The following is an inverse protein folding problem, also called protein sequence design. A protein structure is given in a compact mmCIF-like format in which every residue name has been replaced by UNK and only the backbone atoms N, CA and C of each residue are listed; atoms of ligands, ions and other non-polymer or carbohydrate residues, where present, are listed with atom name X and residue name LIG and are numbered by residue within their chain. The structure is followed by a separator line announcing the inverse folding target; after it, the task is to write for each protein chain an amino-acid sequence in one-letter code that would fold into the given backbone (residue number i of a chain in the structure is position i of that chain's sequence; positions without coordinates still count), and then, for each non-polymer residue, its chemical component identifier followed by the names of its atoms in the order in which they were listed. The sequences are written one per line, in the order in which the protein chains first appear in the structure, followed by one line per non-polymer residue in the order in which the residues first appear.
data_IF_067833974887
#
_entry.id   IF_067833974887
#
_cell.length_a   1.000
_cell.length_b   1.000
_cell.length_c   1.000
_cell.angle_alpha   90.00
_cell.angle_beta   90.00
_cell.angle_gamma   90.00
#
_symmetry.space_group_name_H-M   'P 1'
#
loop_
_entity.id
_entity.type
_entity.pdbx_description
1 polymer ?
#
# COMPACT_ATOMS: atom_id res chain seq x y z
N UNK A 1 -32.83 66.35 12.73
CA UNK A 1 -32.71 65.03 12.90
C UNK A 1 -31.59 64.22 11.77
N UNK A 2 -30.23 64.45 12.09
CA UNK A 2 -29.64 63.34 11.52
C UNK A 2 -29.72 61.99 11.58
N UNK A 3 -29.61 61.67 9.97
CA UNK A 3 -30.06 60.11 9.98
C UNK A 3 -28.38 59.53 9.82
N UNK A 4 -27.75 58.86 11.13
CA UNK A 4 -26.40 58.00 11.37
C UNK A 4 -26.85 56.82 10.41
N UNK A 5 -26.36 56.69 9.23
CA UNK A 5 -26.33 55.11 8.57
C UNK A 5 -25.03 54.61 9.18
N UNK A 6 -25.50 53.67 9.39
CA UNK A 6 -24.43 52.54 10.53
C UNK A 6 -24.11 51.39 9.15
N UNK A 7 -23.09 51.79 8.88
CA UNK A 7 -22.13 51.15 8.12
C UNK A 7 -21.39 49.77 8.29
N UNK A 8 -22.07 48.49 8.03
CA UNK A 8 -21.85 47.64 8.37
C UNK A 8 -20.30 47.40 7.98
N UNK A 9 -19.24 46.80 8.85
CA UNK A 9 -18.30 47.00 8.48
C UNK A 9 -18.41 45.01 7.97
N UNK A 10 -18.37 45.31 6.62
CA UNK A 10 -18.58 43.36 6.31
C UNK A 10 -16.90 43.08 6.55
N UNK A 11 -16.89 42.11 7.77
CA UNK A 11 -15.87 40.85 8.15
C UNK A 11 -15.60 40.02 6.71
N UNK A 12 -13.82 40.18 6.91
CA UNK A 12 -13.15 39.31 5.37
C UNK A 12 -13.74 37.88 5.42
N UNK A 13 -13.82 37.93 4.05
CA UNK A 13 -14.28 36.39 4.53
C UNK A 13 -13.05 35.49 3.48
N UNK A 14 -11.65 35.64 4.31
CA UNK A 14 -10.15 35.12 4.02
C UNK A 14 -9.56 35.77 4.78
N UNK A 15 -8.31 35.09 5.38
CA UNK A 15 -7.45 35.30 6.39
C UNK A 15 -6.47 35.97 5.76
N UNK A 16 -5.92 35.63 4.26
CA UNK A 16 -4.91 35.95 3.89
C UNK A 16 -4.61 36.05 2.61
N UNK A 17 -3.93 36.81 1.52
CA UNK A 17 -3.65 36.58 0.28
C UNK A 17 -2.54 36.49 0.00
N UNK A 18 -1.99 35.17 -0.38
CA UNK A 18 -0.68 34.61 -0.65
C UNK A 18 -0.13 34.71 -1.56
N UNK A 19 1.10 35.12 -2.16
CA UNK A 19 1.66 35.49 -3.49
C UNK A 19 2.36 34.04 -3.40
N UNK A 20 2.07 33.02 -4.58
CA UNK A 20 2.86 31.25 -4.60
C UNK A 20 4.43 31.84 -4.83
N UNK A 21 5.33 30.98 -4.28
CA UNK A 21 6.85 31.40 -4.12
C UNK A 21 7.30 30.06 -5.27
N UNK A 22 8.45 30.44 -5.47
CA UNK A 22 9.07 28.98 -6.08
C UNK A 22 9.03 27.55 -5.51
N UNK A 23 9.04 26.99 -5.89
CA UNK A 23 8.83 25.14 -5.32
C UNK A 23 7.27 25.12 -4.00
N UNK A 24 6.43 26.59 -4.49
CA UNK A 24 5.12 25.96 -3.55
C UNK A 24 4.60 24.96 -4.34
N UNK A 25 3.75 24.03 -3.29
CA UNK A 25 2.95 23.44 -3.70
C UNK A 25 1.69 23.90 -3.18
N UNK A 26 0.42 23.25 -3.39
CA UNK A 26 -1.42 23.72 -3.49
C UNK A 26 -1.32 22.89 -1.87
N UNK A 27 -0.54 21.79 -1.64
CA UNK A 27 -0.79 21.06 -0.35
C UNK A 27 0.50 22.07 0.83
N UNK A 28 1.60 22.15 0.19
CA UNK A 28 2.20 23.11 1.25
C UNK A 28 2.03 24.42 1.76
N UNK A 29 1.10 24.95 0.36
CA UNK A 29 0.32 26.50 1.05
C UNK A 29 -0.97 26.00 1.89
N UNK A 30 -1.93 24.86 1.66
CA UNK A 30 -2.94 24.64 2.70
C UNK A 30 -2.79 24.15 4.04
N UNK A 31 -1.22 23.48 4.13
CA UNK A 31 -0.21 22.84 5.35
C UNK A 31 -0.09 24.12 6.48
N UNK A 32 0.81 25.16 5.35
CA UNK A 32 0.97 26.17 5.98
C UNK A 32 0.31 27.26 6.82
N UNK A 33 -0.97 27.65 5.87
CA UNK A 33 -2.16 28.40 6.71
C UNK A 33 -3.69 27.18 7.76
N UNK A 34 -3.12 26.20 7.51
CA UNK A 34 -4.11 25.08 8.68
C UNK A 34 -5.34 25.00 8.06
N UNK A 35 -5.66 25.00 6.66
CA UNK A 35 -6.34 24.84 5.96
C UNK A 35 -6.66 23.19 5.17
N UNK A 36 -7.56 22.83 4.81
CA UNK A 36 -7.56 21.59 4.04
C UNK A 36 -7.10 22.20 2.23
N UNK A 37 -7.06 21.51 1.24
CA UNK A 37 -6.79 21.64 -0.14
C UNK A 37 -8.10 22.08 -0.47
N UNK A 38 -9.54 21.46 -0.27
CA UNK A 38 -10.40 21.57 -0.78
C UNK A 38 -11.01 22.79 -0.17
N UNK A 39 -10.57 23.07 0.84
CA UNK A 39 -10.75 24.83 1.45
C UNK A 39 -10.67 25.85 0.50
N UNK A 40 -9.08 25.79 0.52
CA UNK A 40 -8.08 26.39 -0.41
C UNK A 40 -8.49 26.72 -2.10
N UNK A 41 -9.18 25.39 -2.32
CA UNK A 41 -10.04 25.54 -4.08
C UNK A 41 -11.00 25.75 -3.72
N UNK A 42 -11.79 25.23 -3.00
CA UNK A 42 -13.38 26.71 -3.03
C UNK A 42 -12.73 28.03 -2.99
N UNK A 43 -12.30 28.41 -1.89
CA UNK A 43 -11.59 29.76 -1.90
C UNK A 43 -11.07 30.50 -3.22
N UNK A 44 -10.71 29.60 -4.07
CA UNK A 44 -9.98 29.69 -5.40
C UNK A 44 -10.97 29.33 -6.64
N UNK A 45 -11.87 29.52 -7.21
CA UNK A 45 -12.31 28.85 -8.21
C UNK A 45 -11.57 28.46 -9.24
N UNK A 46 -10.72 29.25 -10.03
CA UNK A 46 -9.81 28.96 -10.68
C UNK A 46 -8.98 27.39 -10.89
N UNK A 47 -7.95 27.06 -9.77
CA UNK A 47 -8.07 25.61 -8.89
C UNK A 47 -8.69 24.68 -9.30
N UNK A 48 -9.80 24.77 -9.64
CA UNK A 48 -11.08 23.71 -9.51
C UNK A 48 -11.12 23.22 -11.40
N UNK A 49 -10.13 23.99 -12.25
CA UNK A 49 -10.37 23.71 -13.70
C UNK A 49 -9.29 22.44 -13.55
N UNK A 50 -9.31 22.02 -14.91
CA UNK A 50 -8.91 20.53 -14.99
C UNK A 50 -7.30 20.79 -15.50
N UNK A 51 -7.11 21.90 -16.71
CA UNK A 51 -6.06 22.38 -17.04
C UNK A 51 -5.09 23.36 -15.94
N UNK A 52 -5.78 23.68 -14.29
CA UNK A 52 -5.13 24.16 -13.72
C UNK A 52 -3.58 23.98 -13.11
N UNK A 53 -2.68 24.77 -13.51
CA UNK A 53 -1.44 24.51 -12.99
C UNK A 53 -0.75 25.96 -11.60
N UNK A 54 -0.35 25.93 -10.65
CA UNK A 54 -0.13 25.80 -9.77
C UNK A 54 1.14 27.37 -10.42
N UNK A 55 0.87 28.99 -10.48
CA UNK A 55 1.95 29.50 -11.01
C UNK A 55 2.73 30.60 -9.68
N UNK A 56 4.28 30.43 -10.05
CA UNK A 56 4.93 31.84 -9.03
C UNK A 56 4.58 32.76 -9.49
N UNK A 57 3.87 33.26 -8.02
CA UNK A 57 3.86 34.86 -8.19
C UNK A 57 2.29 35.22 -8.29
N UNK A 58 1.12 33.80 -9.04
CA UNK A 58 0.33 33.80 -8.54
C UNK A 58 -0.77 34.19 -7.18
N UNK A 59 -1.73 34.81 -7.54
CA UNK A 59 -2.17 35.45 -5.83
C UNK A 59 -3.72 34.71 -5.37
N UNK A 60 -3.33 33.44 -4.07
CA UNK A 60 -4.11 32.39 -3.78
C UNK A 60 -4.89 32.86 -2.41
N UNK A 61 -6.20 33.12 -2.56
CA UNK A 61 -7.07 33.51 -1.62
C UNK A 61 -7.37 32.31 -0.14
N UNK A 62 -6.79 32.78 1.01
CA UNK A 62 -6.80 31.30 2.08
C UNK A 62 -7.82 32.10 2.82
N UNK A 63 -8.40 31.12 2.95
CA UNK A 63 -9.34 31.11 4.00
C UNK A 63 -9.84 31.02 5.06
N UNK A 64 -10.45 31.58 5.86
CA UNK A 64 -10.17 31.17 7.37
C UNK A 64 -10.76 29.46 7.75
N UNK A 65 -9.95 28.85 8.56
CA UNK A 65 -9.94 27.47 8.83
C UNK A 65 -11.41 27.46 8.95
N UNK A 66 -12.47 26.41 8.91
CA UNK A 66 -13.17 25.85 9.93
C UNK A 66 -13.18 25.33 11.02
N UNK A 67 -13.79 26.81 12.34
CA UNK A 67 -13.38 26.11 12.89
C UNK A 67 -14.55 25.07 13.34
N UNK A 68 -14.17 23.48 13.90
CA UNK A 68 -15.17 22.74 14.60
C UNK A 68 -15.39 23.24 15.80
N UNK A 69 -16.50 23.50 16.07
CA UNK A 69 -17.07 23.84 17.57
C UNK A 69 -17.05 23.01 18.39
N UNK A 70 -16.37 23.56 19.37
CA UNK A 70 -16.35 22.83 20.64
C UNK A 70 -16.06 24.06 21.74
N UNK A 71 -17.31 24.17 22.38
CA UNK A 71 -17.45 25.32 23.39
C UNK A 71 -16.40 25.80 24.49
N UNK A 72 -16.49 26.81 24.60
CA UNK A 72 -15.71 27.74 25.96
C UNK A 72 -14.42 28.18 26.07
N UNK A 73 -14.82 29.27 25.89
CA UNK A 73 -13.38 29.81 26.34
C UNK A 73 -12.60 30.40 27.58
N UNK A 74 -11.29 30.55 27.62
CA UNK A 74 -11.24 31.36 29.08
C UNK A 74 -9.48 31.97 28.70
N UNK A 75 -9.49 33.12 28.64
CA UNK A 75 -7.90 33.88 28.85
C UNK A 75 -7.12 33.46 29.09
N UNK A 76 -5.95 34.17 28.36
CA UNK A 76 -4.39 33.58 28.71
C UNK A 76 -3.63 33.86 30.01
N UNK A 77 -2.24 33.95 30.43
CA UNK A 77 -1.54 34.92 29.79
C UNK A 77 -0.21 33.73 29.64
N UNK A 78 0.56 34.39 28.41
CA UNK A 78 1.67 34.18 28.04
C UNK A 78 2.59 33.58 28.81
N UNK A 79 3.74 32.35 28.56
CA UNK A 79 5.03 32.46 28.78
C UNK A 79 5.57 30.66 28.45
N UNK A 80 6.56 31.03 27.70
CA UNK A 80 7.86 30.18 27.45
C UNK A 80 6.59 28.73 26.63
N UNK A 81 7.49 28.19 25.63
CA UNK A 81 7.64 27.50 24.55
C UNK A 81 7.96 25.98 25.50
N UNK A 82 6.78 25.33 26.02
CA UNK A 82 6.60 23.82 25.45
C UNK A 82 5.26 23.67 24.87
N UNK A 83 5.25 23.39 23.23
CA UNK A 83 4.00 23.30 22.58
C UNK A 83 3.31 22.30 23.30
N UNK A 84 2.01 22.79 23.69
CA UNK A 84 1.36 21.83 24.25
C UNK A 84 0.56 21.29 23.17
N UNK A 85 0.73 19.91 23.12
CA UNK A 85 0.26 19.12 21.70
C UNK A 85 -1.25 18.89 21.84
N UNK A 86 -1.73 19.38 20.44
CA UNK A 86 -3.18 19.85 20.98
C UNK A 86 -3.52 18.20 20.24
N UNK A 87 -4.73 17.86 21.37
CA UNK A 87 -5.56 16.92 21.50
C UNK A 87 -5.88 16.17 20.00
N UNK A 88 -5.59 15.33 19.81
CA UNK A 88 -6.04 14.51 19.06
C UNK A 88 -4.51 14.58 17.63
N UNK A 89 -3.89 15.18 18.17
CA UNK A 89 -2.24 15.24 16.70
C UNK A 89 -1.74 14.61 16.90
N UNK A 90 -1.26 13.74 15.48
CA UNK A 90 -0.11 12.67 15.08
C UNK A 90 1.05 13.39 14.51
N UNK A 91 2.29 12.95 15.18
CA UNK A 91 3.62 13.34 14.31
C UNK A 91 3.88 12.05 13.85
N UNK A 92 4.20 12.81 12.70
CA UNK A 92 4.65 11.46 11.43
C UNK A 92 5.91 11.63 10.71
N UNK A 93 6.26 11.16 10.70
CA UNK A 93 7.68 10.84 10.33
C UNK A 93 7.70 10.10 8.53
N UNK A 94 8.29 10.38 7.40
CA UNK A 94 8.44 9.75 6.53
C UNK A 94 10.01 10.21 6.10
N UNK A 95 10.91 8.88 6.35
CA UNK A 95 12.34 8.88 5.79
C UNK A 95 12.36 7.95 4.66
N UNK A 96 12.39 8.30 3.54
CA UNK A 96 12.16 7.65 2.22
C UNK A 96 12.70 8.32 1.14
N UNK A 97 13.29 7.98 0.12
CA UNK A 97 13.86 8.08 -1.05
C UNK A 97 13.07 9.17 -1.90
N UNK A 98 13.16 10.36 -1.81
CA UNK A 98 12.39 11.30 -1.77
C UNK A 98 13.01 12.37 -3.15
N UNK A 99 13.07 11.81 -4.74
CA UNK A 99 13.71 12.09 -5.51
C UNK A 99 13.10 11.63 -6.74
N UNK A 100 13.63 12.67 -7.98
CA UNK A 100 13.44 12.05 -8.78
C UNK A 100 14.21 11.65 -10.24
N UNK A 101 15.14 11.12 -9.46
CA UNK A 101 16.76 10.80 -10.22
C UNK A 101 16.60 9.25 -10.59
N UNK A 102 15.65 8.31 -9.78
CA UNK A 102 15.69 6.99 -10.56
C UNK A 102 14.01 6.34 -10.21
N UNK A 103 13.85 5.34 -10.47
CA UNK A 103 12.69 4.66 -9.67
C UNK A 103 12.50 4.54 -8.89
N UNK A 104 13.20 4.27 -7.69
CA UNK A 104 12.91 4.21 -6.30
C UNK A 104 12.25 5.19 -5.90
N UNK A 105 13.10 6.11 -5.89
CA UNK A 105 12.74 7.72 -5.54
C UNK A 105 11.43 8.11 -6.23
N UNK A 106 11.32 8.04 -7.45
CA UNK A 106 9.86 8.61 -8.21
C UNK A 106 8.53 7.57 -7.62
N UNK A 107 8.75 6.35 -7.03
CA UNK A 107 7.82 5.59 -6.51
C UNK A 107 7.53 5.78 -4.76
N UNK A 108 8.49 6.63 -4.22
CA UNK A 108 8.67 6.65 -2.81
C UNK A 108 7.77 8.09 -2.96
N UNK A 109 8.13 8.51 -3.70
CA UNK A 109 7.24 10.31 -3.77
C UNK A 109 5.65 10.07 -4.03
N UNK A 110 5.20 9.09 -5.28
CA UNK A 110 4.12 8.63 -5.20
C UNK A 110 3.51 8.22 -3.95
N UNK A 111 4.36 7.35 -3.39
CA UNK A 111 3.72 6.88 -1.70
C UNK A 111 3.44 7.80 -1.08
N UNK A 112 4.33 9.35 -1.22
CA UNK A 112 4.57 10.02 0.26
C UNK A 112 3.45 10.72 -0.15
N UNK A 113 2.84 10.95 -1.47
CA UNK A 113 1.95 11.64 -2.07
C UNK A 113 0.21 11.29 -1.27
N UNK A 114 0.36 9.86 -1.36
CA UNK A 114 -0.90 8.49 -1.01
C UNK A 114 -0.96 9.28 0.50
N UNK A 115 0.54 9.30 1.57
CA UNK A 115 0.21 9.35 2.79
C UNK A 115 0.11 11.22 3.40
N UNK A 116 0.15 11.89 1.96
CA UNK A 116 -0.40 13.20 2.65
C UNK A 116 -1.96 13.40 2.05
N UNK A 117 -2.52 12.56 0.82
CA UNK A 117 -4.25 12.38 0.88
C UNK A 117 -4.43 11.92 2.03
N UNK A 118 -3.76 11.13 2.66
CA UNK A 118 -4.43 10.35 4.00
C UNK A 118 -4.67 11.25 5.00
N UNK A 119 -3.59 11.97 5.23
CA UNK A 119 -3.40 12.68 6.29
C UNK A 119 -4.40 13.91 6.29
N UNK A 120 -5.16 14.38 4.93
CA UNK A 120 -5.96 15.73 4.64
C UNK A 120 -7.48 14.85 4.68
N UNK A 121 -7.31 13.68 4.35
CA UNK A 121 -8.69 12.91 4.28
C UNK A 121 -8.87 12.37 6.39
N UNK A 122 -7.93 12.56 6.67
CA UNK A 122 -8.03 11.84 8.37
C UNK A 122 -8.47 13.46 9.52
N UNK A 123 -7.56 14.72 8.81
CA UNK A 123 -8.20 15.89 9.39
C UNK A 123 -9.62 16.32 9.29
N UNK A 124 -10.38 16.08 7.63
CA UNK A 124 -11.76 16.23 8.07
C UNK A 124 -12.88 15.34 8.86
N UNK A 125 -11.85 14.20 9.76
CA UNK A 125 -12.60 13.05 10.47
C UNK A 125 -12.07 13.85 12.27
N UNK A 126 -11.59 15.21 12.22
CA UNK A 126 -10.77 15.35 13.09
C UNK A 126 -9.75 14.94 14.22
N UNK A 127 -8.94 14.32 13.05
CA UNK A 127 -7.02 13.74 13.57
C UNK A 127 -6.43 14.65 12.42
N UNK A 128 -5.99 15.28 13.42
CA UNK A 128 -4.91 16.74 12.65
C UNK A 128 -3.32 15.78 12.82
N UNK A 129 -2.14 16.13 12.00
CA UNK A 129 -1.16 15.58 11.75
C UNK A 129 0.02 16.50 11.43
N UNK A 130 1.42 16.50 11.76
CA UNK A 130 1.80 17.10 11.54
C UNK A 130 2.53 15.74 10.89
N UNK A 131 3.05 16.52 9.42
CA UNK A 131 4.12 15.88 9.01
C UNK A 131 5.52 16.45 8.04
N UNK A 132 6.63 15.41 8.71
CA UNK A 132 7.78 15.77 8.82
C UNK A 132 8.81 15.02 7.77
N UNK A 133 8.93 15.25 6.40
CA UNK A 133 9.76 14.43 5.30
C UNK A 133 11.05 14.77 5.02
N UNK A 134 11.98 13.53 5.21
CA UNK A 134 13.28 13.43 4.78
C UNK A 134 13.55 12.79 3.32
N UNK A 135 14.78 13.08 2.75
CA UNK A 135 14.85 12.61 1.48
C UNK A 135 15.56 11.10 1.99
N UNK A 136 15.72 10.30 2.49
CA UNK A 136 17.29 9.26 2.89
C UNK A 136 16.96 8.13 1.28
N UNK A 137 17.48 9.01 0.82
CA UNK A 137 18.07 7.58 -0.40
C UNK A 137 19.61 6.59 0.14
N UNK A 138 19.82 5.91 -1.05
CA UNK A 138 20.35 4.79 -0.53
C UNK A 138 21.67 5.17 0.44
N UNK A 139 22.36 5.95 -0.09
CA UNK A 139 23.52 6.52 0.15
C UNK A 139 23.53 7.92 1.39
N UNK A 140 22.22 8.01 1.88
CA UNK A 140 22.27 8.93 2.50
C UNK A 140 23.03 8.96 4.12
N UNK A 141 23.47 9.82 4.80
CA UNK A 141 23.79 9.74 6.32
C UNK A 141 22.35 9.67 6.69
N UNK A 142 22.25 8.36 7.62
CA UNK A 142 20.58 8.36 8.51
C UNK A 142 20.96 9.16 9.71
N UNK A 143 22.62 9.19 10.58
CA UNK A 143 22.60 9.54 11.38
C UNK A 143 22.50 11.54 11.26
N UNK A 144 22.66 12.11 10.39
CA UNK A 144 21.94 13.58 9.44
C UNK A 144 20.74 13.87 10.00
N UNK A 145 19.56 12.58 9.44
CA UNK A 145 18.38 12.48 9.53
C UNK A 145 17.94 12.46 10.98
N UNK A 146 18.72 11.80 11.57
CA UNK A 146 18.26 11.03 13.22
C UNK A 146 18.78 12.41 13.77
N UNK A 147 19.57 13.29 13.38
CA UNK A 147 20.31 14.34 14.12
C UNK A 147 18.65 15.60 13.96
N UNK A 148 17.88 15.55 13.45
CA UNK A 148 17.05 16.55 12.97
C UNK A 148 16.07 16.83 14.40
N UNK A 149 15.56 17.67 15.44
CA UNK A 149 15.32 17.75 16.44
C UNK A 149 13.56 17.01 15.82
N UNK A 150 12.95 17.29 14.90
CA UNK A 150 11.35 16.50 14.40
C UNK A 150 11.64 15.41 14.50
N UNK A 151 12.57 14.38 14.26
CA UNK A 151 12.37 13.22 14.20
C UNK A 151 12.28 12.58 15.47
N UNK A 152 12.59 12.95 16.82
CA UNK A 152 12.33 12.29 17.86
C UNK A 152 10.86 12.59 18.38
N UNK A 153 10.20 13.61 17.86
CA UNK A 153 9.02 14.49 17.99
C UNK A 153 8.04 13.21 17.43
N UNK A 154 8.06 12.59 16.26
CA UNK A 154 7.34 11.93 15.62
C UNK A 154 6.67 10.49 16.69
N UNK A 155 5.50 10.31 16.15
CA UNK A 155 4.93 9.00 16.85
C UNK A 155 5.27 7.89 15.98
N UNK A 156 5.26 8.05 14.55
CA UNK A 156 5.28 7.37 13.55
C UNK A 156 6.00 7.65 12.80
N UNK A 157 7.09 7.03 11.95
CA UNK A 157 7.50 6.83 11.12
C UNK A 157 7.90 6.18 9.96
N UNK A 158 7.16 6.28 8.86
CA UNK A 158 7.25 5.34 7.29
C UNK A 158 8.52 5.76 6.67
N UNK A 159 9.09 4.39 6.44
CA UNK A 159 10.50 4.04 6.02
C UNK A 159 11.45 2.83 6.99
N UNK A 160 12.36 3.09 6.40
CA UNK A 160 13.07 3.33 5.52
C UNK A 160 12.82 2.40 4.04
N UNK A 161 13.09 2.33 3.07
CA UNK A 161 13.32 1.57 1.63
C UNK A 161 14.40 0.90 2.07
N UNK A 162 15.50 0.62 2.46
CA UNK A 162 16.51 -0.09 2.37
C UNK A 162 16.95 -0.59 3.29
N UNK A 163 17.01 -2.03 3.57
CA UNK A 163 17.44 -2.76 4.41
C UNK A 163 18.43 -2.01 5.80
N UNK A 164 19.45 -1.95 4.65
CA UNK A 164 20.89 -1.42 5.65
C UNK A 164 20.46 -0.07 6.29
N UNK A 165 19.82 0.94 6.38
CA UNK A 165 18.82 1.54 7.12
C UNK A 165 17.97 1.61 8.41
N UNK A 166 17.61 0.13 8.03
CA UNK A 166 16.55 -0.26 9.20
C UNK A 166 17.13 -0.77 10.28
N UNK A 167 18.43 -0.92 10.67
CA UNK A 167 18.21 -1.49 12.04
C UNK A 167 18.71 -0.04 12.73
N UNK A 168 19.59 1.13 11.98
CA UNK A 168 19.72 2.34 13.13
C UNK A 168 18.64 3.00 13.10
N UNK A 169 17.85 3.27 12.23
CA UNK A 169 16.31 3.76 12.36
C UNK A 169 14.96 3.36 13.54
N UNK A 170 15.50 1.84 13.49
CA UNK A 170 14.78 0.88 14.47
C UNK A 170 15.25 1.32 15.67
N UNK A 171 16.72 1.04 16.10
CA UNK A 171 17.15 1.52 17.32
C UNK A 171 16.94 3.14 17.70
N UNK A 172 16.94 3.41 17.18
CA UNK A 172 16.53 5.39 17.15
C UNK A 172 14.77 5.17 17.76
N UNK A 173 14.37 4.62 17.55
CA UNK A 173 12.28 4.34 16.74
C UNK A 173 12.66 4.28 18.75
N UNK A 174 12.93 2.77 19.07
CA UNK A 174 12.93 1.91 20.23
C UNK A 174 12.99 2.85 21.59
N UNK A 175 14.15 3.29 21.82
CA UNK A 175 14.83 4.77 22.46
C UNK A 175 14.09 5.79 22.46
N UNK A 176 13.50 6.35 21.98
CA UNK A 176 12.50 7.32 21.60
C UNK A 176 10.72 6.97 22.22
N UNK A 177 10.50 5.81 21.63
CA UNK A 177 9.24 5.46 21.93
C UNK A 177 8.12 5.34 20.65
N UNK A 178 8.77 5.33 19.60
CA UNK A 178 8.11 5.93 17.83
C UNK A 178 7.86 4.36 17.57
N UNK A 179 6.67 4.43 16.82
CA UNK A 179 6.35 3.19 15.55
C UNK A 179 7.07 3.48 14.36
N UNK A 180 8.06 2.31 14.17
CA UNK A 180 8.39 2.70 12.74
C UNK A 180 7.53 1.34 11.65
N UNK A 181 7.27 2.04 10.83
CA UNK A 181 6.55 1.33 9.79
C UNK A 181 7.56 0.97 8.57
N UNK A 182 8.09 -0.28 7.95
CA UNK A 182 8.43 -0.68 7.32
C UNK A 182 7.41 -0.81 5.75
N UNK A 183 7.72 -0.11 4.74
CA UNK A 183 6.69 -0.29 3.72
C UNK A 183 6.92 -1.20 2.49
N UNK A 184 8.02 -1.68 2.33
CA UNK A 184 8.17 -1.98 1.24
C UNK A 184 9.33 -3.15 1.72
N UNK A 185 10.15 -2.66 2.54
CA UNK A 185 11.57 -4.22 2.57
C UNK A 185 11.23 -5.19 2.98
N UNK A 186 11.85 -6.41 2.56
CA UNK A 186 11.65 -7.16 2.48
C UNK A 186 12.34 -8.51 3.29
N UNK A 187 13.34 -8.15 2.76
CA UNK A 187 14.86 -8.41 4.07
C UNK A 187 15.34 -7.71 5.17
N UNK A 188 15.89 -8.62 6.04
CA UNK A 188 16.55 -8.21 6.99
C UNK A 188 15.50 -8.82 8.32
N UNK A 189 15.86 -9.64 9.43
CA UNK A 189 15.36 -9.74 10.57
C UNK A 189 14.81 -8.82 12.19
N UNK A 190 15.37 -7.58 12.09
CA UNK A 190 15.23 -6.46 12.76
C UNK A 190 13.98 -6.44 13.30
N UNK A 191 12.52 -6.60 12.50
CA UNK A 191 11.40 -7.08 13.28
C UNK A 191 11.27 -8.13 14.31
N UNK A 192 11.86 -9.09 14.41
CA UNK A 192 12.29 -10.30 14.81
C UNK A 192 12.79 -10.04 16.65
N UNK A 193 13.42 -8.91 16.79
CA UNK A 193 14.01 -8.04 18.22
C UNK A 193 13.97 -6.96 18.22
N UNK A 194 13.02 -6.49 17.17
CA UNK A 194 12.46 -4.68 17.67
C UNK A 194 10.89 -4.73 17.68
N UNK A 195 10.29 -4.17 18.85
CA UNK A 195 9.13 -4.28 19.24
C UNK A 195 8.28 -3.44 18.57
N UNK A 196 9.30 -2.36 18.33
CA UNK A 196 8.64 -1.06 17.81
C UNK A 196 8.58 -0.80 16.15
N UNK A 197 9.02 -2.03 15.34
CA UNK A 197 8.92 -2.06 13.97
C UNK A 197 7.35 -2.90 13.30
N UNK A 198 6.69 -2.30 12.35
CA UNK A 198 5.65 -2.81 11.61
C UNK A 198 6.36 -3.35 10.70
N UNK A 199 6.55 -4.45 10.07
CA UNK A 199 6.71 -5.02 8.80
C UNK A 199 5.71 -5.06 7.59
N UNK A 200 5.38 -4.39 6.69
CA UNK A 200 4.34 -4.38 5.85
C UNK A 200 4.69 -5.15 4.97
N UNK A 201 5.75 -5.78 4.48
CA UNK A 201 5.50 -6.94 3.29
C UNK A 201 6.32 -7.99 3.61
N UNK A 202 5.73 -8.98 3.64
CA UNK A 202 6.28 -10.84 3.94
C UNK A 202 7.31 -10.96 3.55
N UNK A 203 8.17 -11.89 3.35
CA UNK A 203 9.55 -12.26 3.40
C UNK A 203 8.93 -13.73 2.31
N UNK A 204 9.90 -13.56 1.42
CA UNK A 204 9.46 -14.70 0.06
C UNK A 204 9.24 -15.85 1.47
N UNK A 205 10.02 -16.34 2.29
CA UNK A 205 9.70 -17.41 3.35
C UNK A 205 8.28 -17.71 3.75
N UNK A 206 7.90 -16.67 4.28
CA UNK A 206 6.54 -16.08 4.78
C UNK A 206 5.50 -16.63 3.58
N UNK A 207 5.69 -15.54 2.92
CA UNK A 207 5.07 -15.72 1.41
C UNK A 207 4.65 -17.06 1.16
N UNK A 208 5.78 -18.10 0.55
CA UNK A 208 5.76 -19.12 0.51
C UNK A 208 4.87 -20.58 1.66
N UNK A 209 4.95 -19.87 2.82
CA UNK A 209 4.52 -20.38 3.93
C UNK A 209 2.83 -20.36 3.39
N UNK A 210 2.39 -19.09 3.85
CA UNK A 210 0.95 -18.61 3.71
C UNK A 210 0.16 -19.13 2.13
N UNK A 211 1.30 -18.97 0.89
CA UNK A 211 0.25 -19.84 -0.13
C UNK A 211 0.62 -21.35 -0.16
N UNK A 212 1.32 -22.04 0.78
CA UNK A 212 1.38 -23.36 0.54
C UNK A 212 0.25 -23.90 1.31
N UNK A 213 -0.37 -23.45 2.99
CA UNK A 213 -1.72 -23.17 3.71
C UNK A 213 -3.03 -22.81 2.67
N UNK A 214 -2.93 -22.20 1.78
CA UNK A 214 -3.73 -21.38 1.12
C UNK A 214 -4.03 -22.78 0.33
N UNK A 215 -3.01 -23.38 -0.90
CA UNK A 215 -3.09 -23.81 -1.33
C UNK A 215 -3.74 -25.54 -0.78
N UNK A 216 -3.16 -26.01 0.25
CA UNK A 216 -4.14 -27.38 0.92
C UNK A 216 -5.25 -27.18 1.85
N UNK A 217 -5.38 -25.87 2.08
CA UNK A 217 -6.84 -25.30 2.24
C UNK A 217 -7.98 -26.20 1.50
N UNK A 218 -7.24 -25.46 0.33
CA UNK A 218 -8.53 -25.40 -0.93
C UNK A 218 -8.17 -26.89 -2.19
N UNK A 219 -7.18 -27.38 -2.03
CA UNK A 219 -6.38 -28.40 -3.27
C UNK A 219 -6.26 -29.90 -2.74
N UNK A 220 -6.56 -30.17 -1.64
CA UNK A 220 -6.07 -30.98 -0.75
C UNK A 220 -6.98 -32.69 -1.78
N UNK A 221 -7.77 -32.48 -2.40
CA UNK A 221 -8.80 -33.41 -2.76
C UNK A 221 -8.24 -33.31 -4.20
N UNK A 222 -7.48 -32.43 -4.76
CA UNK A 222 -7.15 -32.54 -6.16
C UNK A 222 -5.83 -32.98 -6.67
N UNK A 223 -5.71 -32.67 -7.85
CA UNK A 223 -4.02 -33.57 -8.28
C UNK A 223 -3.58 -32.55 -8.61
N UNK A 224 -2.50 -32.06 -8.31
CA UNK A 224 -1.09 -31.15 -8.39
C UNK A 224 -0.94 -31.39 -9.77
N UNK A 225 -0.33 -30.44 -10.38
CA UNK A 225 0.45 -30.56 -11.91
C UNK A 225 1.36 -29.83 -11.50
N UNK A 226 2.55 -29.97 -11.29
CA UNK A 226 4.23 -29.12 -11.45
C UNK A 226 4.49 -29.22 -12.95
N UNK A 227 4.58 -27.85 -13.33
CA UNK A 227 5.02 -27.84 -14.78
C UNK A 227 6.60 -27.00 -14.81
N UNK A 228 7.57 -27.56 -15.36
CA UNK A 228 8.53 -26.89 -15.40
C UNK A 228 8.91 -26.65 -16.23
N UNK A 229 9.12 -25.32 -16.45
CA UNK A 229 9.25 -24.16 -17.47
C UNK A 229 10.71 -23.39 -18.00
N UNK A 230 11.41 -24.75 -17.75
CA UNK A 230 12.89 -24.74 -18.07
C UNK A 230 13.59 -23.21 -17.59
N UNK A 231 12.54 -22.36 -16.68
CA UNK A 231 13.45 -20.85 -16.07
C UNK A 231 14.21 -20.93 -14.94
N UNK A 232 15.92 -21.17 -15.69
CA UNK A 232 16.84 -21.34 -14.20
C UNK A 232 16.90 -19.89 -13.83
N UNK A 233 16.13 -18.66 -14.11
CA UNK A 233 16.41 -17.44 -13.26
C UNK A 233 14.87 -17.19 -12.52
N UNK A 234 14.12 -18.06 -12.13
CA UNK A 234 13.24 -18.38 -11.49
C UNK A 234 13.09 -18.37 -10.11
N UNK A 235 12.52 -17.91 -9.10
CA UNK A 235 12.83 -17.83 -7.92
C UNK A 235 11.12 -18.16 -7.01
N UNK A 236 10.72 -18.95 -7.84
CA UNK A 236 9.63 -19.56 -7.44
C UNK A 236 9.69 -20.95 -6.88
N UNK A 237 11.22 -21.24 -6.99
CA UNK A 237 11.51 -22.56 -6.29
C UNK A 237 11.51 -22.51 -4.81
N UNK A 238 11.35 -21.51 -4.31
CA UNK A 238 11.16 -21.19 -2.79
C UNK A 238 9.62 -22.25 -2.53
N UNK A 239 8.27 -21.52 -3.32
CA UNK A 239 7.44 -22.01 -3.18
C UNK A 239 6.95 -23.70 -3.71
N UNK A 240 7.79 -24.14 -5.01
CA UNK A 240 7.14 -24.90 -5.66
C UNK A 240 7.70 -26.15 -4.55
N UNK A 241 8.77 -25.86 -4.00
CA UNK A 241 9.66 -27.09 -3.16
C UNK A 241 9.00 -26.89 -2.08
N UNK A 242 8.39 -26.19 -1.03
CA UNK A 242 7.92 -26.22 0.12
C UNK A 242 6.54 -26.47 -0.03
N UNK A 243 5.81 -26.20 -1.60
CA UNK A 243 4.68 -27.06 -1.68
C UNK A 243 4.75 -28.68 -1.93
N UNK A 244 5.39 -28.93 -2.56
CA UNK A 244 5.97 -30.51 -2.78
C UNK A 244 6.14 -31.05 -1.69
N UNK A 245 6.93 -30.80 -0.67
CA UNK A 245 7.37 -31.03 0.57
C UNK A 245 5.77 -31.82 1.46
N UNK A 246 5.00 -30.47 1.18
CA UNK A 246 4.00 -30.69 1.93
C UNK A 246 3.00 -31.61 1.65
N UNK A 247 3.11 -32.03 0.42
CA UNK A 247 2.07 -32.72 -0.66
C UNK A 247 2.82 -34.17 -0.24
N UNK A 248 4.13 -34.68 -0.21
CA UNK A 248 4.46 -35.33 0.14
C UNK A 248 4.34 -36.33 1.64
N UNK A 249 3.82 -35.11 2.64
CA UNK A 249 4.00 -35.28 3.87
C UNK A 249 2.77 -35.78 4.38
N UNK A 250 1.52 -34.99 3.43
CA UNK A 250 0.55 -35.40 3.69
C UNK A 250 -0.12 -36.58 2.46
N UNK A 251 0.95 -37.23 1.99
CA UNK A 251 0.44 -38.68 1.51
C UNK A 251 -0.16 -38.25 0.06
N UNK A 252 0.61 -36.58 -0.51
CA UNK A 252 -0.73 -36.27 -1.88
C UNK A 252 0.08 -36.63 -3.01
N UNK A 253 -0.42 -37.32 -3.79
CA UNK A 253 0.21 -37.66 -5.18
C UNK A 253 0.32 -36.79 -5.81
N UNK A 254 1.40 -36.00 -6.50
CA UNK A 254 1.58 -35.38 -7.72
C UNK A 254 2.34 -35.44 -9.06
N UNK A 255 2.18 -34.97 -9.77
CA UNK A 255 3.14 -35.10 -11.20
C UNK A 255 3.97 -33.87 -11.56
N UNK A 256 4.70 -34.20 -11.88
CA UNK A 256 5.79 -33.34 -12.77
C UNK A 256 5.76 -33.20 -14.61
N UNK A 257 5.66 -32.68 -15.32
CA UNK A 257 5.65 -32.50 -16.83
C UNK A 257 6.89 -31.05 -16.90
N UNK A 258 6.97 -30.95 -18.01
CA UNK A 258 8.23 -30.44 -18.61
C UNK A 258 6.85 -29.47 -19.77
N UNK A 259 7.48 -28.28 -19.61
CA UNK A 259 6.61 -27.31 -21.14
C UNK A 259 7.76 -27.73 -22.40
N UNK A 260 8.90 -28.38 -22.48
CA UNK A 260 9.33 -29.01 -23.56
C UNK A 260 8.51 -30.36 -24.27
N UNK A 261 7.78 -31.06 -22.92
CA UNK A 261 7.27 -32.45 -23.40
C UNK A 261 6.51 -32.34 -24.85
N UNK A 262 6.83 -33.62 -25.37
CA UNK A 262 5.59 -33.59 -26.65
C UNK A 262 4.10 -33.53 -26.04
N UNK A 263 2.83 -33.67 -26.72
CA UNK A 263 1.71 -33.53 -26.17
C UNK A 263 1.16 -34.83 -25.70
N UNK A 264 1.12 -36.24 -26.07
CA UNK A 264 1.08 -37.35 -25.26
C UNK A 264 1.95 -37.39 -23.89
N UNK A 265 3.36 -36.88 -23.77
CA UNK A 265 3.87 -36.84 -22.37
C UNK A 265 3.56 -36.21 -21.44
N UNK A 266 3.51 -34.68 -22.02
CA UNK A 266 2.50 -33.84 -21.49
C UNK A 266 1.05 -34.10 -20.64
N UNK A 267 0.65 -34.44 -21.68
CA UNK A 267 -1.14 -35.24 -21.21
C UNK A 267 -0.77 -36.54 -20.41
N UNK A 268 0.07 -37.19 -20.17
CA UNK A 268 0.21 -38.24 -18.53
C UNK A 268 0.73 -37.67 -17.51
N UNK A 269 0.78 -36.50 -17.39
CA UNK A 269 0.87 -35.87 -16.20
C UNK A 269 -0.44 -34.95 -15.30
N UNK A 270 -1.77 -35.37 -16.37
CA UNK A 270 -2.80 -34.89 -16.07
C UNK A 270 -4.16 -36.30 -15.64
N UNK A 271 -4.39 -35.78 -14.37
CA UNK A 271 -5.83 -36.78 -13.92
C UNK A 271 -7.32 -36.55 -14.81
N UNK A 272 -7.61 -38.13 -15.16
CA UNK A 272 -8.43 -37.94 -16.08
C UNK A 272 -9.95 -37.87 -14.95
N UNK A 273 -9.29 -38.27 -13.42
CA UNK A 273 -10.45 -38.54 -12.57
C UNK A 273 -11.04 -37.37 -11.30
N UNK A 274 -9.71 -36.54 -11.24
CA UNK A 274 -9.41 -35.43 -10.24
C UNK A 274 -9.54 -34.03 -10.92
N UNK A 275 -9.61 -33.21 -10.15
CA UNK A 275 -9.30 -31.75 -10.50
C UNK A 275 -7.90 -31.90 -10.45
N UNK A 276 -7.14 -31.04 -11.67
CA UNK A 276 -6.08 -30.73 -11.82
C UNK A 276 -5.79 -29.29 -11.60
N UNK A 277 -4.94 -28.91 -10.37
CA UNK A 277 -4.02 -27.68 -10.40
C UNK A 277 -2.98 -27.48 -10.96
N UNK A 278 -2.80 -26.59 -11.91
CA UNK A 278 -1.47 -26.36 -12.70
C UNK A 278 -0.39 -25.61 -12.06
N UNK A 279 0.58 -25.67 -11.34
CA UNK A 279 1.78 -25.12 -10.83
C UNK A 279 3.28 -24.69 -11.81
N UNK A 280 3.29 -23.42 -12.04
CA UNK A 280 4.43 -24.10 -12.92
C UNK A 280 5.51 -22.88 -11.92
N UNK A 281 6.66 -23.33 -12.37
CA UNK A 281 7.87 -22.82 -11.51
C UNK A 281 8.12 -21.41 -12.04
N UNK A 282 7.41 -20.37 -12.66
CA UNK A 282 7.84 -19.49 -12.68
C UNK A 282 6.79 -18.48 -13.00
N UNK A 283 6.62 -16.79 -12.35
CA UNK A 283 5.65 -16.19 -12.79
C UNK A 283 5.91 -15.09 -14.28
N UNK A 284 6.53 -15.96 -14.78
CA UNK A 284 7.10 -14.91 -16.49
C UNK A 284 5.66 -15.22 -17.42
N UNK A 285 5.39 -14.04 -18.04
CA UNK A 285 4.58 -13.81 -19.45
C UNK A 285 4.86 -15.22 -20.46
N UNK A 286 6.36 -14.86 -21.06
CA UNK A 286 6.60 -15.96 -22.03
C UNK A 286 6.29 -17.25 -22.07
N UNK A 287 6.87 -18.02 -20.27
CA UNK A 287 6.26 -19.04 -20.16
C UNK A 287 4.67 -19.29 -19.67
N UNK A 288 4.07 -18.40 -19.06
CA UNK A 288 2.69 -18.39 -19.02
C UNK A 288 1.99 -18.76 -20.05
N UNK A 289 2.33 -17.73 -21.31
CA UNK A 289 1.81 -18.07 -22.66
C UNK A 289 1.75 -19.20 -23.16
N UNK A 290 3.33 -19.87 -23.37
CA UNK A 290 3.43 -21.06 -23.76
C UNK A 290 2.85 -22.00 -22.98
N UNK A 291 2.44 -22.10 -21.47
CA UNK A 291 1.22 -23.68 -20.64
C UNK A 291 0.21 -23.25 -21.46
N UNK A 292 -0.18 -22.03 -21.28
CA UNK A 292 -1.68 -21.75 -21.43
C UNK A 292 -2.33 -22.09 -23.26
N UNK A 293 -0.86 -22.24 -24.21
CA UNK A 293 -1.14 -22.73 -25.57
C UNK A 293 -1.50 -24.54 -25.31
N UNK A 294 -0.49 -24.99 -24.61
CA UNK A 294 -0.50 -26.33 -23.94
C UNK A 294 -1.65 -26.85 -23.45
N UNK A 295 -2.21 -26.35 -22.56
CA UNK A 295 -3.51 -26.51 -22.16
C UNK A 295 -4.55 -26.80 -23.21
N UNK A 296 -4.47 -25.40 -24.03
CA UNK A 296 -5.32 -25.25 -24.98
C UNK A 296 -5.85 -26.62 -25.63
N UNK A 297 -3.99 -27.13 -25.97
CA UNK A 297 -4.29 -28.40 -26.85
C UNK A 297 -4.59 -29.67 -26.21
N UNK A 298 -4.65 -29.39 -24.96
CA UNK A 298 -4.75 -30.45 -24.02
C UNK A 298 -6.01 -30.69 -23.96
N UNK A 299 -6.82 -29.61 -23.65
CA UNK A 299 -8.44 -29.55 -23.32
C UNK A 299 -8.90 -30.01 -24.87
N UNK A 300 -8.68 -29.63 -26.27
CA UNK A 300 -8.60 -29.89 -27.46
C UNK A 300 -8.97 -31.46 -27.41
N UNK A 301 -8.03 -32.44 -27.06
CA UNK A 301 -7.76 -33.79 -27.29
C UNK A 301 -8.51 -34.24 -25.75
N UNK A 302 -8.60 -34.02 -24.83
CA UNK A 302 -9.23 -34.13 -23.42
C UNK A 302 -10.31 -33.48 -22.48
N UNK A 303 -11.32 -33.38 -23.55
CA UNK A 303 -12.12 -31.72 -23.18
C UNK A 303 -12.84 -32.38 -21.54
N UNK A 304 -12.49 -33.53 -21.12
CA UNK A 304 -13.18 -34.03 -19.40
C UNK A 304 -12.53 -33.88 -18.82
N UNK A 305 -11.15 -33.32 -19.17
CA UNK A 305 -10.00 -32.49 -18.15
C UNK A 305 -10.55 -31.56 -17.28
N UNK A 306 -10.76 -31.28 -16.12
CA UNK A 306 -10.91 -30.21 -15.40
C UNK A 306 -9.61 -29.82 -15.00
N UNK A 307 -9.87 -28.19 -15.24
CA UNK A 307 -8.12 -27.72 -14.86
C UNK A 307 -8.39 -26.07 -14.08
N UNK A 308 -7.49 -26.22 -13.30
CA UNK A 308 -7.69 -24.80 -12.46
C UNK A 308 -6.11 -24.74 -12.62
N UNK A 309 -5.36 -23.15 -12.42
CA UNK A 309 -4.51 -23.02 -12.06
C UNK A 309 -3.94 -22.48 -10.54
N UNK A 310 -3.19 -22.34 -10.18
CA UNK A 310 -2.40 -22.00 -9.07
C UNK A 310 -0.87 -20.93 -9.46
N UNK A 311 -1.27 -19.48 -9.41
CA UNK A 311 -0.74 -18.48 -9.88
C UNK A 311 0.21 -18.32 -9.09
N UNK A 312 1.06 -16.45 -9.68
CA UNK A 312 1.76 -15.88 -9.05
C UNK A 312 0.94 -14.47 -9.36
N UNK A 313 1.26 -12.98 -8.23
CA UNK A 313 0.90 -11.88 -8.13
C UNK A 313 1.49 -11.44 -9.30
N UNK A 314 2.77 -11.71 -10.40
CA UNK A 314 3.19 -10.86 -11.35
C UNK A 314 2.40 -11.45 -12.70
N UNK A 315 0.83 -12.34 -12.22
CA UNK A 315 0.34 -12.43 -13.49
C UNK A 315 -0.77 -11.60 -13.84
N UNK A 316 -0.85 -10.81 -12.07
CA UNK A 316 -1.73 -9.46 -12.39
C UNK A 316 -0.84 -8.06 -13.11
N UNK A 317 -0.03 -7.90 -13.24
CA UNK A 317 0.39 -7.33 -14.08
C UNK A 317 0.20 -7.65 -15.78
N UNK A 318 -0.11 -8.87 -16.42
CA UNK A 318 -0.33 -9.44 -17.52
C UNK A 318 -1.91 -9.49 -17.67
N UNK A 319 -2.84 -9.10 -16.38
CA UNK A 319 -4.23 -9.01 -16.93
C UNK A 319 -5.06 -8.60 -18.05
N UNK A 320 -4.44 -7.68 -18.73
CA UNK A 320 -5.18 -7.39 -20.32
C UNK A 320 -4.91 -8.01 -21.08
N UNK A 321 -3.87 -9.32 -21.21
CA UNK A 321 -3.80 -10.20 -22.12
C UNK A 321 -3.76 -11.39 -21.89
N UNK A 322 -3.99 -12.05 -20.42
CA UNK A 322 -4.32 -13.38 -20.17
C UNK A 322 -5.90 -13.50 -19.58
N UNK A 323 -6.67 -12.32 -19.37
CA UNK A 323 -7.48 -12.42 -18.29
C UNK A 323 -8.86 -13.65 -18.22
N UNK A 324 -9.14 -13.99 -19.82
CA UNK A 324 -9.86 -14.69 -20.49
C UNK A 324 -9.47 -16.31 -20.01
N UNK A 325 -7.89 -16.38 -20.11
CA UNK A 325 -7.11 -17.54 -19.81
C UNK A 325 -7.40 -17.44 -17.96
N UNK A 326 -7.52 -16.56 -17.65
CA UNK A 326 -7.99 -16.76 -15.94
C UNK A 326 -9.36 -17.42 -15.83
N UNK A 327 -10.04 -16.61 -16.19
CA UNK A 327 -11.67 -16.88 -15.76
C UNK A 327 -11.82 -18.87 -16.59
N UNK A 328 -10.98 -18.87 -17.65
CA UNK A 328 -11.51 -20.23 -18.21
C UNK A 328 -10.37 -21.29 -17.85
N UNK A 329 -9.21 -21.08 -16.81
CA UNK A 329 -8.57 -22.06 -15.74
C UNK A 329 -8.58 -22.00 -14.85
N UNK A 330 -10.12 -21.31 -14.31
CA UNK A 330 -9.94 -20.89 -12.89
C UNK A 330 -8.84 -20.45 -11.76
N UNK A 331 -7.92 -19.80 -12.33
CA UNK A 331 -7.07 -19.34 -11.92
C UNK A 331 -7.01 -18.60 -10.68
N UNK A 332 -6.24 -19.22 -9.38
CA UNK A 332 -5.87 -18.77 -8.16
C UNK A 332 -4.58 -17.93 -7.97
N UNK A 333 -4.54 -16.61 -7.76
CA UNK A 333 -3.59 -15.93 -7.74
C UNK A 333 -3.11 -15.72 -6.43
N UNK A 334 -2.17 -15.62 -5.49
CA UNK A 334 -2.30 -15.22 -4.52
C UNK A 334 -1.54 -13.57 -4.40
N UNK A 335 -1.47 -13.16 -3.58
CA UNK A 335 -1.32 -11.52 -3.72
C UNK A 335 -1.30 -10.67 -2.18
N UNK A 336 -0.13 -9.79 -2.13
CA UNK A 336 -0.54 -9.11 -0.53
C UNK A 336 -1.72 -8.00 -1.10
N UNK A 337 -1.86 -7.26 -1.75
CA UNK A 337 -3.21 -6.67 -2.24
C UNK A 337 -4.38 -6.70 -3.70
N UNK A 338 -5.21 -6.09 -3.55
CA UNK A 338 -6.32 -5.67 -4.21
C UNK A 338 -6.77 -4.87 -5.01
N UNK A 339 -6.14 -4.39 -6.04
CA UNK A 339 -6.77 -3.47 -6.66
C UNK A 339 -8.17 -3.68 -7.67
N UNK A 340 -8.81 -2.70 -7.51
CA UNK A 340 -10.30 -2.62 -8.00
C UNK A 340 -10.53 -1.17 -9.17
N UNK A 341 -9.93 -0.97 -10.06
CA UNK A 341 -10.24 0.53 -10.46
C UNK A 341 -11.83 1.51 -10.61
N UNK A 342 -12.80 -0.34 -10.57
CA UNK A 342 -13.79 0.34 -10.33
C UNK A 342 -14.99 0.68 -9.79
N UNK A 343 -14.16 0.66 -8.35
CA UNK A 343 -14.55 0.98 -6.96
C UNK A 343 -14.53 2.26 -6.70
N UNK A 344 -15.97 2.65 -6.05
CA UNK A 344 -15.89 4.30 -6.16
C UNK A 344 -14.99 4.90 -5.51
N UNK A 345 -14.51 4.49 -4.50
CA UNK A 345 -13.50 4.85 -3.37
C UNK A 345 -12.50 5.14 -4.19
N UNK A 346 -11.89 4.09 -4.65
CA UNK A 346 -10.59 3.85 -5.35
C UNK A 346 -10.66 5.07 -6.82
N UNK A 347 -11.69 5.07 -7.32
CA UNK A 347 -12.17 5.94 -8.40
C UNK A 347 -11.87 7.37 -8.32
N UNK A 348 -12.61 7.84 -7.03
CA UNK A 348 -12.52 8.87 -6.71
C UNK A 348 -11.47 9.74 -5.88
N UNK A 349 -10.39 8.45 -5.14
CA UNK A 349 -9.11 9.09 -4.58
C UNK A 349 -8.17 8.98 -5.88
N UNK A 350 -8.44 8.47 -6.78
CA UNK A 350 -7.07 8.87 -8.51
C UNK A 350 -7.98 10.10 -8.64
N UNK A 351 -9.32 10.36 -9.19
CA UNK A 351 -9.50 12.06 -9.27
C UNK A 351 -8.71 12.90 -8.40
N UNK A 352 -8.74 12.80 -7.22
CA UNK A 352 -8.16 13.59 -6.08
C UNK A 352 -6.66 13.89 -6.82
N UNK A 353 -5.68 12.49 -6.43
CA UNK A 353 -5.02 12.77 -6.67
C UNK A 353 -4.49 13.27 -8.38
N UNK A 354 -4.72 13.01 -8.89
CA UNK A 354 -5.05 13.97 -10.84
C UNK A 354 -4.81 15.22 -10.32
N UNK A 355 -6.24 15.82 -9.43
CA UNK A 355 -6.50 17.14 -9.51
C UNK A 355 -5.12 18.02 -8.48
N UNK A 356 -4.44 17.26 -7.50
CA UNK A 356 -3.46 17.76 -6.35
C UNK A 356 -2.19 17.80 -7.15
N UNK A 357 -1.71 16.66 -7.52
CA UNK A 357 -0.63 16.18 -8.17
C UNK A 357 -0.51 16.39 -9.83
N UNK A 358 -1.36 17.05 -10.47
CA UNK A 358 -1.59 17.52 -12.02
C UNK A 358 -0.84 16.41 -12.83
N UNK A 359 -0.99 14.92 -12.26
CA UNK A 359 -0.70 13.61 -12.83
C UNK A 359 -1.11 12.63 -12.39
N UNK A 360 -1.56 11.94 -13.25
CA UNK A 360 -1.61 10.24 -13.14
C UNK A 360 -0.91 9.43 -11.99
N UNK A 361 -1.84 8.98 -11.19
CA UNK A 361 -0.91 7.39 -10.51
C UNK A 361 -0.14 6.37 -11.53
N UNK A 362 0.99 6.50 -10.95
CA UNK A 362 1.95 5.28 -11.72
C UNK A 362 1.06 4.09 -12.42
N UNK A 363 1.51 3.63 -13.62
CA UNK A 363 1.06 2.07 -14.39
C UNK A 363 1.72 0.88 -13.03
N UNK A 364 1.76 1.14 -12.24
CA UNK A 364 2.80 0.05 -11.58
C UNK A 364 1.34 -0.84 -10.65
N UNK A 365 1.54 -1.55 -9.96
CA UNK A 365 0.58 -2.89 -9.50
C UNK A 365 1.65 -3.54 -8.17
N UNK A 366 1.52 -3.10 -7.04
CA UNK A 366 0.47 -2.76 -6.54
C UNK A 366 0.80 -0.86 -6.92
N UNK A 367 -0.12 -0.24 -6.58
CA UNK A 367 -0.49 1.49 -6.78
C UNK A 367 0.11 2.47 -5.72
N UNK A 368 1.71 2.51 -6.02
CA UNK A 368 1.96 3.27 -4.75
C UNK A 368 1.53 4.62 -3.86
N UNK A 369 0.91 5.30 -4.19
CA UNK A 369 0.16 6.39 -3.67
C UNK A 369 -0.92 5.51 -2.91
N UNK A 370 -1.94 4.72 -3.36
CA UNK A 370 -2.89 4.23 -2.98
C UNK A 370 -2.49 3.38 -1.69
N UNK A 371 -1.02 2.69 -1.54
CA UNK A 371 -0.67 1.79 -0.59
C UNK A 371 0.08 3.16 0.73
N UNK A 372 0.63 4.40 0.13
CA UNK A 372 0.71 5.16 1.09
C UNK A 372 -0.38 5.69 1.74
N UNK A 373 -1.87 5.40 1.16
CA UNK A 373 -2.62 6.19 1.43
C UNK A 373 -3.28 5.20 2.24
N UNK A 374 -3.47 4.33 2.23
CA UNK A 374 -3.93 2.96 2.72
C UNK A 374 -3.39 2.77 4.16
N UNK A 375 -1.76 2.94 4.20
CA UNK A 375 -0.61 2.79 5.14
C UNK A 375 -1.29 3.40 6.39
N UNK A 376 -1.34 5.05 6.01
CA UNK A 376 -1.50 6.31 6.34
C UNK A 376 -3.08 6.19 7.10
N UNK A 377 -3.60 5.69 6.52
CA UNK A 377 -4.80 5.90 7.11
C UNK A 377 -5.10 4.78 8.33
N UNK A 378 -4.34 3.81 8.24
CA UNK A 378 -4.37 2.56 9.10
C UNK A 378 -3.27 3.11 10.64
N UNK A 379 -2.65 3.48 10.23
CA UNK A 379 -1.08 3.46 10.75
C UNK A 379 -1.88 4.89 11.96
N UNK A 380 -2.49 6.09 11.14
CA UNK A 380 -2.44 7.19 11.95
C UNK A 380 -3.84 7.23 12.81
N UNK A 381 -4.58 6.38 12.21
CA UNK A 381 -5.78 6.11 13.05
C UNK A 381 -5.56 5.25 14.51
N UNK A 382 -5.02 4.22 14.11
CA UNK A 382 -4.36 2.99 14.92
C UNK A 382 -3.89 4.18 16.74
N UNK A 383 -2.37 4.93 15.99
CA UNK A 383 -1.69 5.64 16.65
C UNK A 383 -2.97 6.69 17.67
N UNK A 384 -3.59 7.28 16.98
CA UNK A 384 -4.60 8.15 17.37
C UNK A 384 -5.75 8.21 18.48
N UNK A 385 -6.25 6.31 18.40
CA UNK A 385 -6.57 5.86 19.08
C UNK A 385 -6.72 5.33 19.99
N UNK A 386 -5.41 4.78 20.08
CA UNK A 386 -4.39 3.55 21.10
C UNK A 386 -3.26 4.29 21.46
N UNK A 387 -2.60 4.89 20.71
CA UNK A 387 -1.30 5.60 21.33
C UNK A 387 -0.10 4.49 20.95
N UNK A 388 0.75 4.55 21.85
CA UNK A 388 1.85 3.29 22.13
C UNK A 388 1.67 1.92 22.40
N UNK A 389 0.27 1.57 23.02
CA UNK A 389 -0.49 0.07 22.65
C UNK A 389 -1.36 0.02 21.40
N UNK A 390 -1.21 0.54 20.66
CA UNK A 390 -1.47 0.31 19.10
C UNK A 390 -0.67 -0.87 18.58
N UNK A 391 -1.10 -2.17 18.25
CA UNK A 391 0.01 -2.87 17.80
C UNK A 391 -0.66 -3.96 16.11
N UNK A 392 -1.94 -2.87 15.81
CA UNK A 392 -2.03 -3.46 14.66
C UNK A 392 -2.64 -4.46 14.12
N UNK A 393 -3.65 -5.26 15.36
CA UNK A 393 -4.15 -6.42 15.34
C UNK A 393 -5.87 -6.15 14.65
N UNK A 394 -6.33 -7.14 14.57
CA UNK A 394 -7.96 -7.39 13.87
C UNK A 394 -8.73 -6.55 14.73
N UNK A 395 -8.25 -6.82 16.23
CA UNK A 395 -9.41 -5.99 16.93
C UNK A 395 -9.22 -4.69 17.06
N UNK A 396 -7.79 -3.84 16.77
CA UNK A 396 -7.81 -2.55 16.50
C UNK A 396 -7.84 -1.78 14.97
N UNK A 397 -7.99 -2.63 14.48
CA UNK A 397 -8.30 -1.97 12.83
C UNK A 397 -9.84 -1.40 12.66
N UNK A 398 -9.66 -0.32 12.46
CA UNK A 398 -10.89 0.39 12.15
C UNK A 398 -11.12 1.26 10.87
N UNK A 399 -10.27 0.62 10.02
CA UNK A 399 -10.34 1.13 8.29
C UNK A 399 -9.90 -0.06 7.54
N UNK A 400 -10.97 0.19 6.54
CA UNK A 400 -11.03 -0.66 5.26
C UNK A 400 -10.36 -0.13 4.15
N UNK A 401 -9.21 -0.94 3.56
CA UNK A 401 -8.33 -0.40 2.70
C UNK A 401 -8.92 -0.22 1.37
N UNK A 402 -8.44 -0.11 0.40
CA UNK A 402 -8.70 0.51 -0.59
C UNK A 402 -8.05 -0.41 -1.74
N UNK A 403 -6.95 -1.03 -0.74
CA UNK A 403 -5.56 -1.63 -2.14
C UNK A 403 -5.23 -2.76 -0.60
N UNK A 404 -4.40 -2.19 0.38
CA UNK A 404 -3.79 -2.87 0.62
C UNK A 404 -4.15 -3.54 2.19
N UNK A 405 -4.75 -4.64 2.40
CA UNK A 405 -5.18 -5.20 3.60
C UNK A 405 -3.88 -5.34 4.58
N UNK A 406 -3.99 -4.99 5.63
CA UNK A 406 -3.58 -4.82 6.64
C UNK A 406 -3.64 -5.70 8.02
N UNK A 407 -3.08 -6.57 8.50
CA UNK A 407 -3.87 -7.47 9.93
C UNK A 407 -2.17 -8.36 10.19
N UNK A 408 -1.78 -7.67 11.37
CA UNK A 408 -0.67 -7.92 11.82
C UNK A 408 -0.58 -9.03 12.95
N UNK A 409 0.84 -9.68 12.78
CA UNK A 409 0.79 -10.34 14.48
C UNK A 409 1.80 -10.36 14.77
N UNK A 410 2.37 -10.26 16.14
CA UNK A 410 3.70 -9.99 16.31
C UNK A 410 4.34 -11.41 16.40
N UNK A 411 6.09 -11.10 16.17
CA UNK A 411 6.78 -11.85 15.32
C UNK A 411 7.93 -12.14 16.98
N UNK A 412 7.60 -13.42 17.20
CA UNK A 412 8.37 -13.73 18.55
C UNK A 412 8.33 -12.67 19.82
N UNK A 413 9.52 -12.27 20.28
CA UNK A 413 9.26 -11.70 21.49
C UNK A 413 9.39 -10.01 20.77
N UNK A 414 9.64 -9.51 19.17
CA UNK A 414 9.61 -8.82 18.69
C UNK A 414 8.69 -7.86 18.15
N UNK A 415 8.86 -7.01 16.92
CA UNK A 415 7.69 -6.47 16.23
C UNK A 415 6.95 -7.10 15.98
N UNK A 416 5.75 -6.52 14.78
CA UNK A 416 4.61 -6.26 14.55
C UNK A 416 4.73 -7.26 12.70
N UNK A 417 4.83 -8.47 12.27
CA UNK A 417 4.71 -8.66 10.50
C UNK A 417 3.23 -8.63 10.49
N UNK A 418 3.02 -7.88 9.45
CA UNK A 418 1.39 -8.34 8.45
C UNK A 418 1.74 -9.55 7.34
N UNK A 419 0.47 -10.05 8.40
CA UNK A 419 0.34 -11.90 7.75
C UNK A 419 -0.90 -11.62 6.80
N UNK A 420 -1.34 -10.80 6.52
CA UNK A 420 -2.77 -10.90 5.56
C UNK A 420 -2.31 -11.00 4.03
N UNK A 421 -3.27 -12.10 3.78
CA UNK A 421 -2.72 -12.93 2.70
C UNK A 421 -4.61 -13.31 1.65
N UNK A 422 -4.06 -12.75 0.13
CA UNK A 422 -5.10 -12.79 -0.54
C UNK A 422 -4.83 -14.12 -1.48
N UNK A 423 -5.93 -14.64 -1.54
CA UNK A 423 -5.93 -15.61 -2.81
C UNK A 423 -7.50 -14.80 -3.72
N UNK A 424 -7.23 -14.52 -5.04
CA UNK A 424 -7.80 -13.74 -6.10
C UNK A 424 -8.24 -14.88 -7.13
N UNK A 425 -9.42 -15.39 -7.14
CA UNK A 425 -9.99 -16.32 -7.80
C UNK A 425 -10.33 -15.97 -9.04
N UNK A 426 -10.33 -16.17 -9.99
CA UNK A 426 -11.25 -16.44 -11.41
C UNK A 426 -12.02 -16.87 -11.68
N UNK A 427 -13.10 -16.60 -11.79
CA UNK A 427 -14.51 -17.96 -11.65
C UNK A 427 -14.47 -17.85 -13.28
N UNK A 428 -14.87 -18.79 -14.00
CA UNK A 428 -15.43 -19.57 -15.05
C UNK A 428 -16.88 -17.92 -15.43
N UNK A 429 -17.67 -17.78 -14.33
CA UNK A 429 -18.83 -17.02 -14.31
C UNK A 429 -18.21 -15.52 -14.79
N UNK A 430 -16.98 -15.21 -14.92
CA UNK A 430 -16.09 -14.08 -14.86
C UNK A 430 -16.13 -12.84 -13.92
N UNK A 431 -16.31 -13.87 -12.94
CA UNK A 431 -16.22 -12.99 -11.47
C UNK A 431 -14.90 -13.28 -10.85
N UNK A 432 -14.24 -12.28 -10.11
CA UNK A 432 -13.57 -12.17 -9.06
C UNK A 432 -13.87 -12.63 -7.92
N UNK A 433 -13.56 -13.43 -7.07
CA UNK A 433 -13.54 -14.07 -5.95
C UNK A 433 -12.31 -13.43 -5.06
N UNK A 434 -12.51 -12.25 -3.58
CA UNK A 434 -11.27 -12.38 -2.64
C UNK A 434 -11.68 -13.20 -1.73
N UNK A 435 -10.50 -14.27 -1.26
CA UNK A 435 -10.85 -14.78 -0.64
C UNK A 435 -9.44 -14.48 0.23
N UNK A 436 -9.81 -13.78 1.69
CA UNK A 436 -8.82 -13.54 2.62
C UNK A 436 -8.32 -14.51 4.29
N UNK A 437 -7.27 -14.44 4.21
CA UNK A 437 -6.34 -15.45 5.06
C UNK A 437 -6.00 -14.94 6.21
#
# INVERSE_FOLDING_TARGET
MLLASSVAAQTPKWQDLYKVKKKDTIYGIAQKFGITIDELMQANPDMQKNDYVLKKGEQLLIPFPKQVQTAAATTAPKSSATQQRAANTVNVGVMLPLHNVDGDGQRMIEYYRGVLMACDSLRNQGINTNVFAWNLHKDASVAQVLADANAKNCDLIFGPLYTKQVKPIGDFCRKNGIRLVIPFSINGGDVETNDHIFQVYQSRVLTAELSVNAFMDRFKDAHPVFVDCNDTTSDKGVFTAALRRRLEAEGIAYNITNLKSSEPMFAKAFSAKKRNVVILNTGRSPQLNSTLAKLNTLRASYPNIQIAMYGYNEWLMYKRVYQDYYYKYEAYIPTAYVYNESAPATASLERHYRQWFKSDMRLALPRFALTGYDQAQFFIRGINKYGKQFNGTPQQNTYKPLQTPLKFKRVTNGGMQNNCFVLLHYKPTRTIETITY
#
